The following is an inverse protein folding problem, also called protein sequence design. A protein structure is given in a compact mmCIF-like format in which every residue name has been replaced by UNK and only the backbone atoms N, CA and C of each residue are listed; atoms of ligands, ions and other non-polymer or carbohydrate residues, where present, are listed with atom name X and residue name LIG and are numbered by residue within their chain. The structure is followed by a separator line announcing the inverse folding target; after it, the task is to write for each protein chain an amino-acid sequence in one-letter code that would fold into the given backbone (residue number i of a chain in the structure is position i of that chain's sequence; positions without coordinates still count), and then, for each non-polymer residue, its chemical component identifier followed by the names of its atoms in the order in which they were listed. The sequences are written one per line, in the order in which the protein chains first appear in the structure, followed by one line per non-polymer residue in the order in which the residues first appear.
data_IF_964565394486
#
_entry.id   IF_964565394486
#
_cell.length_a   1.000
_cell.length_b   1.000
_cell.length_c   1.000
_cell.angle_alpha   90.00
_cell.angle_beta   90.00
_cell.angle_gamma   90.00
#
_symmetry.space_group_name_H-M   'P 1'
#
loop_
_entity.id
_entity.type
_entity.pdbx_description
1 polymer ?
#
# COMPACT_ATOMS: atom_id res chain seq x y z
N UNK A 1 4.68 -2.18 26.15
CA UNK A 1 4.75 -3.28 25.05
C UNK A 1 4.01 -3.51 24.60
N UNK A 2 3.25 -2.77 23.50
CA UNK A 2 2.05 -3.21 22.97
C UNK A 2 2.37 -2.38 21.31
N UNK A 3 2.61 -1.21 21.73
CA UNK A 3 3.06 -0.34 20.68
C UNK A 3 4.05 -0.72 19.85
N UNK A 4 4.76 -1.40 19.96
CA UNK A 4 5.91 -1.98 19.49
C UNK A 4 5.59 -2.88 18.51
N UNK A 5 4.94 -4.12 19.49
CA UNK A 5 4.27 -5.05 18.30
C UNK A 5 3.07 -4.55 17.07
N UNK A 6 2.50 -3.55 17.27
CA UNK A 6 1.68 -2.67 16.62
C UNK A 6 1.83 -2.08 15.21
N UNK A 7 3.11 -1.72 15.63
CA UNK A 7 3.65 -0.89 14.94
C UNK A 7 4.79 -1.84 14.08
N UNK A 8 5.19 -2.92 14.26
CA UNK A 8 5.82 -4.09 13.48
C UNK A 8 4.82 -4.69 12.45
N UNK A 9 3.42 -5.01 13.41
CA UNK A 9 2.35 -5.65 12.36
C UNK A 9 1.93 -4.55 11.00
N UNK A 10 1.66 -3.16 11.61
CA UNK A 10 1.82 -1.75 10.55
C UNK A 10 2.78 -1.98 9.20
N UNK A 11 4.03 -2.18 9.55
CA UNK A 11 5.33 -2.57 8.45
C UNK A 11 5.03 -3.34 7.52
N UNK A 12 5.20 -4.51 8.46
CA UNK A 12 4.16 -5.83 7.65
C UNK A 12 3.48 -6.17 6.36
N UNK A 13 2.23 -5.38 7.04
CA UNK A 13 0.76 -5.04 6.22
C UNK A 13 1.02 -3.93 5.10
N UNK A 14 1.95 -2.81 5.38
CA UNK A 14 2.27 -2.07 4.45
C UNK A 14 3.31 -2.48 3.08
N UNK A 15 4.42 -3.81 3.65
CA UNK A 15 4.68 -4.08 2.28
C UNK A 15 4.21 -5.30 1.14
N UNK A 16 3.44 -5.55 2.01
CA UNK A 16 2.18 -6.48 1.21
C UNK A 16 1.54 -5.38 0.38
N UNK A 17 1.20 -4.78 0.98
CA UNK A 17 -0.10 -3.37 0.35
C UNK A 17 0.70 -2.99 -1.05
N UNK A 18 2.49 -2.39 -0.88
CA UNK A 18 2.95 -1.76 -1.44
C UNK A 18 3.02 -2.63 -3.02
N UNK A 19 3.50 -3.80 -2.79
CA UNK A 19 3.19 -4.81 -3.65
C UNK A 19 2.27 -4.63 -4.27
N UNK A 20 0.84 -5.10 -4.06
CA UNK A 20 -0.13 -5.04 -4.35
C UNK A 20 -0.32 -3.65 -5.34
N UNK A 21 0.08 -2.89 -5.16
CA UNK A 21 -0.28 -1.27 -5.62
C UNK A 21 1.06 -0.96 -6.65
N UNK A 22 2.00 -1.75 -6.85
CA UNK A 22 2.74 -1.98 -7.53
C UNK A 22 2.19 -2.43 -9.43
N UNK A 23 1.62 -3.85 -8.65
CA UNK A 23 0.63 -4.53 -9.47
C UNK A 23 -0.06 -4.09 -10.29
N UNK A 24 -0.62 -3.54 -9.82
CA UNK A 24 -1.89 -2.54 -9.83
C UNK A 24 -1.53 -1.46 -11.05
N UNK A 25 -0.58 -1.01 -10.44
CA UNK A 25 0.12 0.13 -11.69
C UNK A 25 0.74 -0.56 -12.75
N UNK A 26 1.30 -1.19 -12.63
CA UNK A 26 1.46 -2.30 -13.89
C UNK A 26 0.35 -2.83 -14.86
N UNK A 27 -0.93 -2.69 -14.58
CA UNK A 27 -2.08 -2.97 -15.31
C UNK A 27 -2.75 -4.57 -15.13
N UNK A 28 -2.01 -5.05 -13.57
CA UNK A 28 -2.72 -6.46 -13.15
C UNK A 28 -3.94 -6.13 -12.05
N UNK A 29 -4.61 -5.17 -11.97
CA UNK A 29 -5.61 -4.69 -11.13
C UNK A 29 -6.74 -5.76 -11.06
N UNK A 30 -6.64 -6.52 -12.25
CA UNK A 30 -8.16 -7.54 -12.51
C UNK A 30 -7.79 -8.71 -12.28
N UNK A 31 -6.01 -8.93 -12.15
CA UNK A 31 -5.48 -10.25 -12.03
C UNK A 31 -5.52 -10.25 -10.43
N UNK A 32 -5.35 -9.15 -9.26
CA UNK A 32 -5.16 -9.65 -7.99
C UNK A 32 -6.48 -9.42 -7.20
N UNK A 33 -7.52 -7.92 -7.91
CA UNK A 33 -8.89 -7.67 -7.20
C UNK A 33 -9.36 -8.07 -8.69
N UNK A 34 -10.16 -9.24 -8.72
CA UNK A 34 -11.02 -9.08 -9.94
C UNK A 34 -12.34 -8.72 -9.53
N UNK A 35 -12.94 -8.28 -8.53
CA UNK A 35 -13.99 -7.75 -8.23
C UNK A 35 -14.00 -6.14 -7.76
N UNK A 36 -13.16 -5.65 -7.71
CA UNK A 36 -13.44 -4.39 -7.74
C UNK A 36 -12.98 -3.39 -9.04
N UNK A 37 -13.33 -2.14 -9.31
CA UNK A 37 -13.16 -1.40 -10.30
C UNK A 37 -11.93 -1.15 -10.21
N UNK A 38 -11.17 -0.98 -11.65
CA UNK A 38 -10.10 -0.67 -12.19
C UNK A 38 -9.97 0.67 -11.58
N UNK A 39 -10.83 1.78 -11.21
CA UNK A 39 -10.13 2.85 -11.11
C UNK A 39 -10.49 3.14 -9.06
N UNK A 40 -11.39 2.58 -8.47
CA UNK A 40 -10.92 1.91 -7.13
C UNK A 40 -9.42 0.87 -6.50
N UNK A 41 -9.46 0.35 -7.39
CA UNK A 41 -7.87 -0.22 -7.45
C UNK A 41 -6.59 0.85 -7.48
N UNK A 42 -6.93 1.86 -8.56
CA UNK A 42 -6.01 2.85 -8.97
C UNK A 42 -6.05 3.59 -7.68
N UNK A 43 -7.25 3.81 -7.06
CA UNK A 43 -7.25 5.07 -5.95
C UNK A 43 -6.56 4.51 -4.61
N UNK A 44 -6.83 2.58 -4.38
CA UNK A 44 -6.34 2.27 -3.55
C UNK A 44 -4.72 2.28 -3.84
N UNK A 45 -4.13 2.30 -5.03
CA UNK A 45 -2.02 2.11 -5.45
C UNK A 45 -1.63 2.98 -5.03
N UNK A 46 -3.03 4.74 -5.19
CA UNK A 46 -2.35 6.01 -5.31
C UNK A 46 -2.10 6.41 -3.73
N UNK A 47 -2.81 5.98 -2.78
CA UNK A 47 -3.15 6.29 -1.54
C UNK A 47 -1.74 5.31 -1.01
N UNK A 48 -1.69 4.07 -1.12
CA UNK A 48 -0.27 3.26 -0.69
C UNK A 48 0.95 4.34 -0.98
N UNK A 49 1.27 4.49 -2.47
CA UNK A 49 2.43 5.18 -2.60
C UNK A 49 2.95 6.39 -2.08
N UNK A 50 1.82 7.45 -1.58
CA UNK A 50 1.15 8.86 -0.80
C UNK A 50 2.32 8.39 0.53
N UNK A 51 1.37 7.33 1.47
CA UNK A 51 2.50 6.64 2.31
C UNK A 51 3.45 6.33 2.36
N UNK A 52 4.30 5.71 1.67
CA UNK A 52 5.89 5.72 1.61
C UNK A 52 6.20 6.86 1.37
N UNK A 53 5.77 8.07 0.31
CA UNK A 53 6.52 9.49 0.36
C UNK A 53 6.26 10.20 1.85
N UNK A 54 4.95 10.31 2.85
CA UNK A 54 5.08 10.87 3.65
C UNK A 54 5.89 10.17 4.46
N UNK A 55 6.18 9.24 5.15
CA UNK A 55 7.21 8.74 6.05
C UNK A 55 8.81 9.00 5.44
N UNK A 56 9.09 9.63 4.25
CA UNK A 56 10.04 10.27 4.11
C UNK A 56 10.17 11.63 4.29
N UNK A 57 9.18 12.15 4.73
CA UNK A 57 9.57 13.64 5.39
C UNK A 57 9.62 14.15 7.18
N UNK A 58 10.06 12.71 7.73
CA UNK A 58 10.72 13.24 9.46
C UNK A 58 11.73 12.64 9.68
N UNK A 59 12.90 13.58 8.53
CA UNK A 59 14.73 13.17 9.22
C UNK A 59 15.26 14.66 8.44
N UNK A 60 14.63 16.00 9.47
CA UNK A 60 15.71 17.50 9.46
C UNK A 60 15.21 17.61 10.90
#
# INVERSE_FOLDING_TARGET
MLADAKKGIAIERYEIFSKIADAIFAGKAREIYPSESEEDSLIFAKEIKKFSESEGENDE
#
